data_IF_274250452429
#
_entry.id   IF_274250452429
#
_cell.length_a   1.000
_cell.length_b   1.000
_cell.length_c   1.000
_cell.angle_alpha   90.00
_cell.angle_beta   90.00
_cell.angle_gamma   90.00
#
_symmetry.space_group_name_H-M   'P 1'
#
loop_
_entity.id
_entity.type
_entity.pdbx_description
1 polymer ?
#
# COMPACT_ATOMS: atom_id res chain seq x y z
N UNK A 1 -12.03 18.28 2.82
CA UNK A 1 -12.40 17.32 4.01
C UNK A 1 -12.17 17.70 5.14
N UNK A 2 -13.40 17.87 6.13
CA UNK A 2 -13.49 18.04 7.77
C UNK A 2 -12.98 16.41 7.77
N UNK A 3 -11.85 16.25 8.42
CA UNK A 3 -11.34 15.02 9.11
C UNK A 3 -12.65 14.72 10.14
N UNK A 4 -13.73 14.08 9.73
CA UNK A 4 -14.25 13.08 11.47
C UNK A 4 -13.44 12.94 12.34
N UNK A 5 -13.00 11.84 11.62
CA UNK A 5 -12.10 10.52 12.64
C UNK A 5 -11.06 11.41 13.59
N UNK A 6 -10.72 12.80 13.05
CA UNK A 6 -9.70 13.45 13.52
C UNK A 6 -10.38 14.58 14.50
N UNK A 7 -11.04 15.52 14.37
CA UNK A 7 -12.17 16.03 14.72
C UNK A 7 -13.06 15.74 16.17
N UNK A 8 -13.26 14.72 15.76
CA UNK A 8 -14.90 14.13 16.29
C UNK A 8 -16.05 14.66 15.97
N UNK A 9 -16.22 15.19 15.24
CA UNK A 9 -17.45 15.76 14.57
C UNK A 9 -18.02 14.79 14.26
N UNK A 10 -19.97 14.71 14.63
CA UNK A 10 -20.94 14.17 14.06
C UNK A 10 -21.20 14.40 12.62
N UNK A 11 -20.78 13.24 11.29
CA UNK A 11 -21.72 13.41 10.29
C UNK A 11 -23.50 14.32 10.23
N UNK A 12 -23.61 14.58 9.09
CA UNK A 12 -24.66 15.32 9.11
C UNK A 12 -25.01 14.89 7.81
N UNK A 13 -26.59 14.92 7.54
CA UNK A 13 -27.07 14.55 6.01
C UNK A 13 -26.69 14.81 5.24
N UNK A 14 -26.52 16.39 5.29
CA UNK A 14 -25.33 16.83 4.12
C UNK A 14 -24.51 16.56 3.58
N UNK A 15 -23.86 16.30 5.18
CA UNK A 15 -22.07 16.16 4.69
C UNK A 15 -22.17 14.61 3.69
N UNK A 16 -22.96 13.87 4.53
CA UNK A 16 -23.40 11.99 3.86
C UNK A 16 -23.28 12.34 2.28
N UNK A 17 -24.38 13.23 1.83
CA UNK A 17 -24.93 13.53 0.48
C UNK A 17 -23.79 14.25 -0.99
N UNK A 18 -22.85 14.97 0.16
CA UNK A 18 -21.96 15.76 -0.68
C UNK A 18 -20.91 14.50 -0.32
N UNK A 19 -20.68 13.71 0.26
CA UNK A 19 -19.11 12.35 0.45
C UNK A 19 -20.26 11.52 -0.75
N UNK A 20 -20.93 11.58 -0.87
CA UNK A 20 -22.03 10.24 -1.70
C UNK A 20 -21.23 11.35 -3.52
N UNK A 21 -21.93 12.35 -3.46
CA UNK A 21 -21.68 13.29 -4.70
C UNK A 21 -19.94 13.35 -5.32
N UNK A 22 -19.17 13.70 -4.07
CA UNK A 22 -17.43 13.64 -4.27
C UNK A 22 -17.06 12.12 -4.79
N UNK A 23 -17.45 11.14 -4.07
CA UNK A 23 -17.18 10.18 -4.51
C UNK A 23 -17.84 9.10 -5.54
N UNK A 24 -18.89 9.86 -6.55
CA UNK A 24 -19.18 9.75 -7.80
C UNK A 24 -18.41 10.54 -8.73
N UNK A 25 -17.97 11.68 -8.57
CA UNK A 25 -17.21 12.09 -8.96
C UNK A 25 -15.94 12.19 -9.47
N UNK A 26 -14.95 11.26 -7.76
CA UNK A 26 -13.81 10.68 -7.96
C UNK A 26 -14.09 9.22 -8.62
N UNK A 27 -15.02 8.79 -8.45
CA UNK A 27 -15.22 7.14 -9.37
C UNK A 27 -14.99 7.64 -11.12
N UNK A 28 -15.66 8.63 -10.79
CA UNK A 28 -15.55 9.35 -12.77
C UNK A 28 -14.39 9.49 -13.25
N UNK A 29 -13.50 10.26 -12.59
CA UNK A 29 -12.52 10.88 -13.17
C UNK A 29 -11.07 9.58 -13.12
N UNK A 30 -10.78 9.08 -14.31
CA UNK A 30 -9.51 8.02 -14.76
C UNK A 30 -8.67 8.07 -13.84
N UNK A 31 -8.21 9.50 -13.65
CA UNK A 31 -6.88 10.17 -12.59
C UNK A 31 -7.15 9.84 -11.04
N UNK A 32 -8.33 9.90 -10.93
CA UNK A 32 -8.84 10.04 -9.34
C UNK A 32 -8.22 8.42 -8.61
N UNK A 33 -8.48 7.16 -9.18
CA UNK A 33 -7.97 6.07 -8.74
C UNK A 33 -7.14 5.79 -7.30
N UNK A 34 -6.18 6.83 -7.56
CA UNK A 34 -5.08 6.87 -6.51
C UNK A 34 -6.26 7.15 -4.85
N UNK A 35 -6.33 9.06 -5.30
CA UNK A 35 -7.51 9.08 -4.13
C UNK A 35 -8.38 8.88 -3.64
N UNK A 36 -9.29 7.56 -4.57
CA UNK A 36 -10.28 6.67 -3.94
C UNK A 36 -9.26 5.67 -3.10
N UNK A 37 -8.37 5.10 -4.00
CA UNK A 37 -7.83 4.41 -3.07
C UNK A 37 -7.00 4.63 -1.38
N UNK A 38 -6.57 5.99 -1.27
CA UNK A 38 -6.29 6.50 -0.19
C UNK A 38 -7.38 6.56 0.70
N UNK A 39 -8.67 6.68 0.10
CA UNK A 39 -9.93 7.05 1.13
C UNK A 39 -9.89 5.47 1.68
N UNK A 40 -10.05 4.89 1.22
CA UNK A 40 -10.49 2.94 1.12
C UNK A 40 -9.48 2.51 1.93
N UNK A 41 -8.21 2.68 1.97
CA UNK A 41 -7.38 2.47 3.04
C UNK A 41 -7.49 3.07 4.31
N UNK A 42 -8.14 4.35 4.09
CA UNK A 42 -8.43 5.37 5.57
C UNK A 42 -9.65 4.40 6.58
N UNK A 43 -10.72 3.63 5.37
CA UNK A 43 -12.03 3.25 5.46
C UNK A 43 -11.20 1.36 6.55
N UNK A 44 -10.56 1.17 5.69
CA UNK A 44 -9.97 -0.28 5.81
C UNK A 44 -9.07 -0.29 7.24
N UNK A 45 -7.99 0.23 7.42
CA UNK A 45 -7.48 0.98 8.94
C UNK A 45 -8.28 0.94 10.25
N UNK A 46 -9.46 1.59 10.02
CA UNK A 46 -10.67 1.84 10.97
C UNK A 46 -11.28 0.67 11.37
N UNK A 47 -11.47 -0.40 10.12
CA UNK A 47 -12.07 -1.66 10.09
C UNK A 47 -11.42 -2.44 11.21
N UNK A 48 -10.31 -2.13 10.30
CA UNK A 48 -9.19 -3.41 10.91
C UNK A 48 -8.55 -2.84 12.44
N UNK A 49 -8.73 -2.10 13.26
CA UNK A 49 -8.42 -1.28 14.14
C UNK A 49 -9.56 -1.97 15.32
N UNK A 50 -10.78 -1.43 14.55
CA UNK A 50 -12.24 -1.95 15.12
C UNK A 50 -12.25 -3.29 15.98
N UNK A 51 -12.10 -4.48 14.69
CA UNK A 51 -12.48 -5.95 14.97
C UNK A 51 -10.94 -6.49 15.65
N UNK A 52 -10.08 -6.06 15.68
CA UNK A 52 -8.83 -6.76 16.23
C UNK A 52 -8.35 -7.75 14.89
N UNK A 53 -8.76 -8.14 14.16
CA UNK A 53 -8.38 -8.69 13.28
C UNK A 53 -6.84 -9.02 13.01
N UNK A 54 -6.52 -10.49 13.29
CA UNK A 54 -4.95 -10.61 13.11
C UNK A 54 -4.55 -10.83 11.34
N UNK A 55 -3.08 -10.50 11.56
CA UNK A 55 -2.80 -10.00 9.72
C UNK A 55 -3.03 -11.76 8.94
N UNK A 56 -2.59 -12.73 9.59
CA UNK A 56 -2.83 -13.77 9.11
C UNK A 56 -4.34 -14.47 8.95
N UNK A 57 -4.85 -13.72 9.07
CA UNK A 57 -6.60 -13.76 8.56
C UNK A 57 -6.53 -13.68 6.83
N UNK A 58 -7.15 -15.06 6.48
CA UNK A 58 -7.00 -15.33 4.91
C UNK A 58 -7.81 -14.36 3.90
N UNK A 59 -8.69 -13.91 4.32
CA UNK A 59 -9.18 -12.20 3.92
C UNK A 59 -8.74 -11.44 3.76
N UNK A 60 -7.33 -11.23 4.83
CA UNK A 60 -6.18 -10.29 4.48
C UNK A 60 -5.49 -10.49 3.42
N UNK A 61 -4.88 -11.99 3.15
CA UNK A 61 -3.97 -12.04 2.31
C UNK A 61 -4.82 -11.61 1.42
N UNK A 62 -6.18 -12.07 0.93
CA UNK A 62 -6.69 -11.37 -0.33
C UNK A 62 -7.03 -10.06 -0.69
N UNK A 63 -6.82 -9.02 0.26
CA UNK A 63 -7.14 -7.70 0.36
C UNK A 63 -6.01 -7.26 0.15
N UNK A 64 -4.94 -7.96 0.50
CA UNK A 64 -3.52 -7.57 -0.09
C UNK A 64 -3.49 -7.28 -1.14
N UNK A 65 -3.46 -8.37 -1.76
CA UNK A 65 -3.53 -8.41 -3.48
C UNK A 65 -4.55 -7.72 -3.79
N UNK A 66 -5.75 -7.68 -3.55
CA UNK A 66 -6.72 -6.35 -4.49
C UNK A 66 -6.07 -4.92 -4.07
N UNK A 67 -5.08 -4.65 -3.19
CA UNK A 67 -4.46 -3.77 -2.79
C UNK A 67 -3.71 -3.00 -3.76
N UNK A 68 -2.57 -4.54 -3.17
CA UNK A 68 -1.29 -4.26 -4.38
C UNK A 68 -1.71 -4.07 -6.02
N UNK A 69 -2.60 -4.92 -6.34
CA UNK A 69 -3.39 -4.56 -7.89
C UNK A 69 -4.10 -3.06 -7.92
N UNK A 70 -4.53 -2.91 -7.06
CA UNK A 70 -5.51 -1.40 -7.53
C UNK A 70 -4.65 -0.44 -7.32
N UNK A 71 -3.59 -0.62 -6.89
CA UNK A 71 -2.55 0.50 -6.36
C UNK A 71 -1.52 0.60 -7.70
N UNK A 72 -1.09 -0.49 -8.18
CA UNK A 72 -0.58 -0.91 -9.34
C UNK A 72 -0.75 -0.14 -10.56
N UNK A 73 -2.39 -0.63 -10.83
CA UNK A 73 -3.39 0.00 -11.73
C UNK A 73 -3.34 1.29 -11.93
N UNK A 74 -3.29 1.82 -10.27
CA UNK A 74 -3.62 3.41 -10.34
C UNK A 74 -2.07 4.24 -10.80
N UNK A 75 -1.33 3.82 -10.15
CA UNK A 75 0.08 4.52 -10.14
C UNK A 75 0.79 4.55 -11.32
N UNK A 76 0.46 3.33 -12.40
CA UNK A 76 0.79 3.02 -13.69
C UNK A 76 -0.05 3.59 -14.94
N UNK A 77 -1.61 4.18 -14.70
CA UNK A 77 -2.57 4.87 -15.33
C UNK A 77 -1.74 5.92 -16.00
N UNK A 78 -1.65 6.02 -17.41
CA UNK A 78 -1.28 6.58 -18.43
C UNK A 78 -1.99 8.22 -18.28
N UNK A 79 -3.03 8.02 -17.68
CA UNK A 79 -3.70 9.59 -17.56
C UNK A 79 -2.91 10.32 -16.45
N UNK A 80 -3.21 9.22 -15.15
CA UNK A 80 -2.30 10.01 -13.99
C UNK A 80 -0.61 10.14 -14.19
N UNK A 81 -0.48 9.30 -15.01
CA UNK A 81 1.46 9.66 -15.12
C UNK A 81 1.20 11.17 -15.67
N UNK A 82 0.28 11.34 -16.94
CA UNK A 82 0.53 12.37 -17.90
C UNK A 82 0.26 13.69 -17.11
N UNK A 83 -0.75 13.41 -15.65
CA UNK A 83 -1.41 14.66 -14.96
C UNK A 83 -0.50 14.74 -13.98
N UNK A 84 0.05 13.90 -13.37
CA UNK A 84 1.72 14.00 -12.54
C UNK A 84 2.55 15.15 -13.56
N UNK A 85 2.76 14.43 -14.10
CA UNK A 85 3.82 15.24 -14.99
C UNK A 85 3.88 16.62 -15.29
N UNK A 86 2.54 17.20 -15.91
CA UNK A 86 2.17 18.22 -16.66
C UNK A 86 1.38 18.81 -15.09
N UNK A 87 0.95 18.54 -14.39
CA UNK A 87 0.62 19.17 -13.17
C UNK A 87 2.08 19.65 -12.18
N UNK A 88 2.98 18.87 -11.94
CA UNK A 88 4.07 19.11 -11.20
C UNK A 88 4.01 20.14 -10.44
N UNK A 89 4.79 21.17 -11.63
CA UNK A 89 4.65 22.76 -11.01
C UNK A 89 3.73 23.06 -10.03
N UNK A 90 2.46 22.64 -10.81
CA UNK A 90 1.26 23.06 -9.47
C UNK A 90 1.12 23.05 -7.69
N UNK A 91 1.72 21.51 -7.71
CA UNK A 91 2.42 21.25 -6.68
C UNK A 91 3.37 21.04 -5.95
N UNK A 92 3.49 23.05 -6.13
CA UNK A 92 4.03 23.55 -5.07
C UNK A 92 3.24 24.24 -3.29
N UNK A 93 3.65 23.24 -2.47
CA UNK A 93 3.46 23.68 -0.99
C UNK A 93 3.52 24.69 -0.77
N UNK A 94 1.76 25.63 -0.83
CA UNK A 94 1.28 26.81 0.17
C UNK A 94 2.13 26.38 1.42
N UNK A 95 2.51 25.63 2.00
CA UNK A 95 2.74 25.04 3.54
C UNK A 95 4.26 24.99 4.01
N UNK A 96 4.54 25.93 4.89
CA UNK A 96 5.92 25.95 5.05
C UNK A 96 6.79 24.11 5.06
N UNK A 97 7.61 23.48 4.36
CA UNK A 97 8.90 22.97 4.36
C UNK A 97 9.15 22.40 5.33
N UNK A 98 9.69 23.33 6.05
CA UNK A 98 9.82 23.10 7.93
C UNK A 98 8.56 22.18 8.28
N UNK A 99 7.18 23.37 8.49
CA UNK A 99 6.31 22.76 8.98
C UNK A 99 5.58 21.10 8.87
N UNK A 100 6.20 21.29 7.47
CA UNK A 100 5.48 19.47 6.70
C UNK A 100 6.47 18.30 7.35
N UNK A 101 8.19 18.91 7.39
CA UNK A 101 8.89 18.12 7.79
C UNK A 101 8.74 17.91 9.62
N UNK A 102 8.50 18.63 10.21
CA UNK A 102 8.15 18.29 11.37
C UNK A 102 6.55 17.99 12.07
N UNK A 103 6.31 17.71 10.97
CA UNK A 103 4.77 17.48 11.31
C UNK A 103 5.00 15.86 10.84
N UNK A 104 5.28 15.47 9.68
CA UNK A 104 6.07 13.82 9.08
C UNK A 104 7.19 13.56 9.89
N UNK A 105 8.19 14.02 10.59
CA UNK A 105 8.94 13.38 11.49
C UNK A 105 8.40 12.32 12.86
N UNK A 106 7.24 13.37 13.38
CA UNK A 106 7.08 12.63 14.79
C UNK A 106 6.21 11.25 14.05
N UNK A 107 5.52 11.48 12.86
CA UNK A 107 4.18 10.32 12.68
C UNK A 107 5.50 9.18 12.04
N UNK A 108 6.75 9.63 11.25
CA UNK A 108 7.56 8.57 10.49
C UNK A 108 8.18 7.54 12.09
N UNK A 109 8.42 8.65 13.22
CA UNK A 109 8.58 8.03 14.06
C UNK A 109 7.83 6.77 15.34
N UNK A 110 6.51 7.36 14.73
CA UNK A 110 5.80 6.66 15.33
C UNK A 110 5.74 5.47 14.58
N UNK A 111 5.43 5.40 13.42
CA UNK A 111 5.08 4.55 12.47
C UNK A 111 6.51 3.19 12.40
N UNK A 112 7.47 3.71 12.63
CA UNK A 112 8.76 2.30 12.69
C UNK A 112 8.67 1.94 14.00
N UNK A 113 8.72 2.86 15.15
CA UNK A 113 8.54 2.48 16.09
C UNK A 113 7.17 0.65 16.81
N UNK A 114 6.13 1.81 15.71
CA UNK A 114 5.34 0.52 15.52
C UNK A 114 5.72 -0.70 15.00
N UNK A 115 6.19 -0.44 13.22
CA UNK A 115 6.90 -1.61 12.87
C UNK A 115 7.49 -2.21 13.37
N UNK A 116 8.88 -1.89 14.42
CA UNK A 116 9.64 -2.45 14.84
C UNK A 116 8.86 -3.55 16.58
N UNK A 117 7.77 -2.76 16.61
CA UNK A 117 7.19 -3.83 17.75
C UNK A 117 6.46 -5.01 16.92
N UNK A 118 5.83 -4.88 16.19
CA UNK A 118 4.82 -6.52 15.80
C UNK A 118 6.10 -7.34 14.91
N UNK A 119 7.11 -6.77 14.63
CA UNK A 119 8.62 -7.38 13.81
C UNK A 119 8.62 -8.87 15.37
N UNK A 120 8.39 -8.77 16.02
CA UNK A 120 8.56 -10.20 16.47
C UNK A 120 7.61 -11.45 16.82
N UNK A 121 6.28 -10.79 15.96
CA UNK A 121 5.85 -12.10 15.57
C UNK A 121 5.69 -12.66 14.35
N UNK A 122 6.35 -14.26 14.27
CA UNK A 122 6.74 -15.10 13.25
C UNK A 122 6.01 -14.91 12.59
N UNK A 123 5.53 -14.56 11.10
CA UNK A 123 4.41 -15.43 10.26
C UNK A 123 4.79 -16.66 9.90
N UNK A 124 4.19 -17.27 9.76
CA UNK A 124 4.10 -19.06 9.71
C UNK A 124 3.25 -19.09 8.45
N UNK A 125 3.18 -18.06 7.44
CA UNK A 125 2.74 -17.80 6.06
C UNK A 125 3.56 -17.52 5.19
N UNK A 126 3.59 -18.31 4.42
CA UNK A 126 5.03 -18.12 2.97
C UNK A 126 4.40 -17.27 2.07
N UNK A 127 2.93 -17.82 1.85
CA UNK A 127 1.86 -16.46 0.77
C UNK A 127 1.83 -15.03 1.27
N UNK A 128 1.70 -14.82 2.53
CA UNK A 128 1.65 -13.56 3.12
C UNK A 128 3.22 -13.54 2.82
N UNK A 129 4.03 -13.68 3.20
CA UNK A 129 5.69 -13.02 3.32
C UNK A 129 5.71 -12.70 1.79
N UNK A 130 5.40 -13.16 0.90
CA UNK A 130 5.74 -13.25 -0.51
C UNK A 130 5.02 -11.89 -1.15
N UNK A 131 3.48 -11.78 -0.30
CA UNK A 131 2.84 -10.65 -0.93
C UNK A 131 3.25 -9.39 -0.57
N UNK A 132 3.36 -9.79 0.84
CA UNK A 132 4.13 -8.44 1.72
C UNK A 132 5.18 -7.77 1.22
N UNK A 133 6.05 -8.80 0.66
CA UNK A 133 7.23 -8.31 0.03
C UNK A 133 7.23 -7.74 -1.25
N UNK A 134 6.33 -8.20 -2.12
CA UNK A 134 5.81 -7.42 -3.25
C UNK A 134 5.31 -5.98 -2.95
N UNK A 135 4.33 -5.60 -2.37
CA UNK A 135 4.12 -4.52 -1.47
C UNK A 135 4.74 -3.41 -1.01
N UNK A 136 5.81 -4.48 -0.62
CA UNK A 136 6.42 -3.32 0.12
C UNK A 136 7.47 -2.91 -1.49
N UNK A 137 7.73 -3.30 -2.36
CA UNK A 137 8.59 -2.86 -3.37
C UNK A 137 7.69 -1.93 -4.10
N UNK A 138 6.25 -2.31 -4.12
CA UNK A 138 5.35 -1.18 -4.72
C UNK A 138 5.69 -0.10 -3.98
N UNK A 139 5.46 -0.16 -3.03
CA UNK A 139 4.90 1.22 -2.09
C UNK A 139 6.92 2.34 -1.71
N UNK A 140 7.89 1.03 -2.07
CA UNK A 140 9.19 1.93 -2.25
C UNK A 140 9.24 2.79 -3.20
N UNK A 141 8.97 1.77 -4.25
CA UNK A 141 8.96 2.51 -5.56
C UNK A 141 8.38 4.08 -5.68
N UNK A 142 6.60 3.70 -4.97
CA UNK A 142 5.68 4.88 -5.10
C UNK A 142 6.42 5.89 -4.40
N UNK A 143 7.21 5.97 -2.69
CA UNK A 143 7.82 6.88 -2.23
C UNK A 143 8.90 7.29 -3.02
N UNK A 144 9.80 6.71 -3.60
CA UNK A 144 10.64 7.24 -4.51
C UNK A 144 10.40 8.02 -5.56
N UNK A 145 9.57 7.58 -6.34
CA UNK A 145 8.80 7.90 -7.88
C UNK A 145 7.27 7.56 -8.02
N UNK A 146 6.59 8.72 -8.71
CA UNK A 146 5.54 8.86 -8.10
C UNK A 146 4.50 8.21 -8.69
N UNK A 147 4.76 7.21 -9.72
CA UNK A 147 4.58 7.08 -11.01
C UNK A 147 5.02 5.13 -11.10
N UNK A 148 4.69 4.13 -12.32
CA UNK A 148 5.40 3.07 -12.21
C UNK A 148 5.40 3.36 -13.61
N UNK A 149 6.20 2.96 -14.75
CA UNK A 149 6.20 2.86 -15.42
C UNK A 149 5.72 1.63 -16.14
N UNK A 150 4.51 1.35 -17.07
CA UNK A 150 3.97 0.12 -17.34
C UNK A 150 5.07 -1.29 -17.60
N UNK A 151 6.14 -1.17 -17.86
CA UNK A 151 6.84 -2.50 -17.78
C UNK A 151 7.40 -3.07 -16.82
N UNK A 152 7.62 -1.96 -15.56
CA UNK A 152 7.84 -2.50 -14.13
C UNK A 152 6.32 -2.67 -12.99
N UNK A 153 5.24 -2.19 -13.54
CA UNK A 153 3.94 -2.68 -13.02
C UNK A 153 3.92 -4.07 -13.74
N UNK A 154 3.88 -4.24 -15.14
CA UNK A 154 2.94 -5.70 -15.40
C UNK A 154 4.45 -6.80 -14.89
N UNK A 155 5.64 -6.17 -14.29
CA UNK A 155 6.85 -7.07 -14.12
C UNK A 155 6.33 -7.49 -12.56
N UNK A 156 5.49 -6.45 -11.66
CA UNK A 156 4.67 -6.66 -10.74
C UNK A 156 3.25 -7.36 -10.49
N UNK A 157 2.78 -7.30 -11.20
CA UNK A 157 1.80 -7.94 -11.42
C UNK A 157 1.75 -9.45 -12.24
N UNK A 158 2.76 -9.44 -13.12
CA UNK A 158 3.59 -11.20 -13.37
C UNK A 158 3.77 -11.92 -11.86
N UNK A 159 4.62 -11.34 -11.37
CA UNK A 159 4.96 -11.57 -9.72
C UNK A 159 3.78 -12.09 -8.52
N UNK A 160 2.87 -11.08 -8.75
CA UNK A 160 1.17 -11.35 -8.02
C UNK A 160 0.56 -12.56 -8.34
N UNK A 161 0.60 -12.58 -9.73
CA UNK A 161 -0.27 -13.94 -10.60
C UNK A 161 0.99 -15.23 -10.47
N UNK A 162 1.68 -15.20 -10.39
CA UNK A 162 3.02 -16.48 -9.87
C UNK A 162 2.39 -16.75 -8.54
N UNK A 163 2.76 -15.78 -7.47
CA UNK A 163 1.79 -16.00 -6.25
C UNK A 163 0.78 -17.04 -6.18
N UNK A 164 -0.11 -16.24 -6.85
CA UNK A 164 -1.37 -16.42 -6.11
C UNK A 164 -2.32 -17.81 -7.32
N UNK A 165 -1.34 -18.35 -8.24
CA UNK A 165 -1.25 -19.45 -9.15
C UNK A 165 -0.59 -20.60 -7.78
N UNK A 166 0.73 -20.46 -7.77
CA UNK A 166 1.84 -20.75 -6.62
C UNK A 166 0.67 -21.68 -5.69
N UNK A 167 -0.20 -20.96 -4.61
CA UNK A 167 -0.68 -21.22 -3.53
C UNK A 167 -1.80 -21.88 -4.02
N UNK A 168 -3.02 -21.10 -4.51
CA UNK A 168 -3.78 -22.07 -4.98
C UNK A 168 -3.85 -23.33 -5.29
N UNK A 169 -2.70 -23.86 -5.74
CA UNK A 169 -2.75 -25.40 -6.20
C UNK A 169 -2.85 -26.27 -4.74
N UNK A 170 -1.86 -25.45 -3.79
CA UNK A 170 -1.76 -26.18 -2.78
C UNK A 170 -3.03 -26.89 -1.72
N UNK A 171 -4.14 -26.25 -1.97
CA UNK A 171 -4.99 -26.82 -1.55
C UNK A 171 -5.86 -27.45 -1.64
N UNK A 172 -5.42 -28.59 -2.47
CA UNK A 172 -6.71 -29.62 -3.54
C UNK A 172 -6.29 -30.99 -3.06
N UNK A 173 -4.99 -31.33 -2.43
CA UNK A 173 -4.84 -32.41 -2.17
C UNK A 173 -3.84 -33.31 -0.98
N UNK A 174 -4.53 -32.69 0.08
CA UNK A 174 -4.36 -32.80 1.25
C UNK A 174 -4.33 -34.79 1.88
N UNK A 175 -4.92 -35.60 0.78
CA UNK A 175 -5.41 -36.51 1.47
C UNK A 175 -4.57 -37.73 0.48
N UNK A 176 -3.32 -37.67 0.87
CA UNK A 176 -2.40 -38.65 0.51
C UNK A 176 -1.30 -38.54 -0.34
N UNK A 177 -0.21 -38.47 -0.28
CA UNK A 177 0.83 -38.79 -1.42
C UNK A 177 2.11 -38.61 -0.96
N UNK A 178 2.79 -39.62 -0.33
CA UNK A 178 4.11 -39.60 -0.07
C UNK A 178 4.82 -39.64 -1.75
N UNK A 179 5.35 -39.00 -2.01
CA UNK A 179 6.32 -38.59 -3.59
C UNK A 179 7.04 -37.61 -3.55
N UNK A 180 9.03 -38.22 -3.26
CA UNK A 180 9.76 -37.20 -3.75
C UNK A 180 9.64 -36.64 -5.20
N UNK A 181 9.84 -35.13 -4.93
CA UNK A 181 9.92 -34.11 -5.84
C UNK A 181 10.97 -33.80 -6.21
N UNK A 182 12.57 -34.11 -6.84
CA UNK A 182 13.65 -33.20 -6.72
C UNK A 182 13.57 -32.25 -7.78
N UNK A 183 13.61 -31.05 -7.28
CA UNK A 183 13.48 -29.56 -7.30
C UNK A 183 14.73 -28.98 -8.10
N UNK A 184 14.64 -28.99 -9.28
CA UNK A 184 15.72 -28.13 -10.17
C UNK A 184 15.04 -27.13 -10.92
N UNK A 185 15.98 -26.02 -10.63
CA UNK A 185 16.16 -24.72 -11.16
C UNK A 185 16.14 -23.48 -10.59
N UNK A 186 17.10 -23.44 -9.40
CA UNK A 186 17.56 -22.03 -8.80
C UNK A 186 18.05 -21.15 -9.82
N UNK A 187 17.08 -19.95 -10.57
CA UNK A 187 18.07 -18.61 -10.85
C UNK A 187 18.23 -18.04 -9.82
N UNK A 188 19.88 -18.10 -10.18
CA UNK A 188 20.75 -17.25 -8.77
C UNK A 188 20.16 -15.90 -9.07
N UNK A 189 18.78 -15.64 -8.64
CA UNK A 189 18.69 -13.93 -8.32
C UNK A 189 19.44 -14.07 -6.99
N UNK A 190 20.86 -12.93 -6.71
CA UNK A 190 20.73 -12.50 -5.38
C UNK A 190 20.05 -12.08 -5.27
N UNK A 191 19.43 -12.49 -4.17
CA UNK A 191 18.30 -11.47 -3.01
C UNK A 191 19.35 -10.85 -1.86
N UNK A 192 19.10 -9.33 -2.33
CA UNK A 192 19.92 -8.52 -1.62
C UNK A 192 19.43 -8.79 0.12
N UNK A 193 20.52 -8.51 0.90
CA UNK A 193 20.70 -9.05 2.34
C UNK A 193 19.49 -8.05 2.99
N UNK A 194 18.43 -7.60 2.59
CA UNK A 194 17.30 -7.17 3.43
C UNK A 194 16.54 -7.89 4.82
N UNK A 195 16.82 -7.13 5.67
CA UNK A 195 15.97 -7.40 6.77
C UNK A 195 14.75 -7.89 6.45
N UNK A 196 14.32 -9.44 6.70
CA UNK A 196 13.40 -9.42 6.27
C UNK A 196 12.05 -8.41 7.19
N UNK A 197 12.12 -7.40 7.15
CA UNK A 197 10.53 -6.94 7.64
C UNK A 197 9.13 -6.77 6.93
N UNK A 198 8.73 -8.27 7.89
CA UNK A 198 7.34 -8.42 7.46
C UNK A 198 6.42 -7.46 8.13
N UNK A 199 5.95 -6.48 7.50
CA UNK A 199 5.24 -5.98 7.68
C UNK A 199 3.58 -6.40 7.76
N UNK A 200 2.86 -6.00 9.07
CA UNK A 200 1.54 -6.10 8.45
C UNK A 200 0.45 -5.65 7.59
N UNK A 201 -0.73 -6.12 7.15
CA UNK A 201 -1.13 -5.52 6.14
C UNK A 201 -1.84 -4.31 6.39
N UNK A 202 -2.27 -3.77 7.71
CA UNK A 202 -2.55 -3.04 8.78
C UNK A 202 -1.17 -1.60 7.87
N UNK A 203 -0.16 -1.95 8.24
CA UNK A 203 1.08 -1.15 8.65
C UNK A 203 1.41 -1.05 6.89
N UNK A 204 1.13 -1.36 5.91
CA UNK A 204 1.64 -1.11 5.17
C UNK A 204 0.59 -0.23 4.51
N UNK A 205 -0.80 -0.01 5.02
CA UNK A 205 -1.78 0.58 4.27
C UNK A 205 -1.53 2.25 5.28
N UNK A 206 -1.04 2.37 6.48
CA UNK A 206 -0.83 3.07 7.23
C UNK A 206 0.53 3.67 6.13
N UNK A 207 1.80 3.16 5.86
CA UNK A 207 2.79 3.21 4.76
C UNK A 207 2.55 3.99 3.66
N UNK A 208 1.37 3.90 3.53
CA UNK A 208 0.92 3.96 1.55
C UNK A 208 0.21 5.79 1.83
N UNK A 209 -0.78 5.68 3.25
CA UNK A 209 -1.73 6.95 3.63
C UNK A 209 -0.46 7.62 3.91
N UNK A 210 0.55 7.61 4.48
CA UNK A 210 1.57 8.81 4.99
C UNK A 210 2.21 8.72 3.89
N UNK A 211 2.72 8.37 2.83
CA UNK A 211 3.18 8.65 1.32
C UNK A 211 2.29 9.44 0.54
N UNK A 212 1.32 9.03 0.70
CA UNK A 212 0.34 9.74 0.02
C UNK A 212 0.16 10.99 0.42
N UNK A 213 -0.42 11.33 1.41
CA UNK A 213 -0.66 12.30 2.55
C UNK A 213 0.53 13.82 2.48
N UNK A 214 1.96 13.07 2.44
CA UNK A 214 3.29 13.83 2.49
C UNK A 214 3.35 14.45 0.93
N UNK A 215 3.26 13.48 -0.32
CA UNK A 215 2.96 14.18 -1.66
C UNK A 215 1.92 15.00 -2.10
N UNK A 216 0.99 14.45 -1.71
CA UNK A 216 -0.46 15.12 -2.33
C UNK A 216 -1.38 15.91 -1.58
N UNK A 217 -1.34 15.89 -0.14
CA UNK A 217 -2.22 16.33 0.75
C UNK A 217 -1.63 17.77 1.29
N UNK A 218 -0.26 17.47 1.57
CA UNK A 218 0.69 18.54 1.44
C UNK A 218 1.42 19.04 0.87
N UNK A 219 1.36 18.49 -0.54
CA UNK A 219 1.81 19.04 -1.80
C UNK A 219 3.20 19.09 -1.83
N UNK A 220 4.11 18.00 -1.43
CA UNK A 220 5.27 17.80 -1.55
C UNK A 220 5.53 16.53 -2.25
N UNK A 221 5.49 16.71 -3.62
CA UNK A 221 5.55 15.42 -4.44
C UNK A 221 6.51 15.01 -4.71
N UNK A 222 7.51 15.93 -4.23
CA UNK A 222 9.51 15.06 -4.61
C UNK A 222 9.82 14.55 -2.76
N UNK A 223 8.91 14.89 -1.66
CA UNK A 223 9.07 14.59 -1.10
C UNK A 223 9.62 12.93 -0.77
N UNK A 224 9.96 12.14 0.38
CA UNK A 224 10.40 10.91 0.45
C UNK A 224 10.81 10.73 1.80
N UNK A 225 9.84 9.44 2.34
CA UNK A 225 10.21 8.92 3.85
C UNK A 225 11.70 8.19 3.79
N UNK A 226 12.80 8.80 4.04
CA UNK A 226 13.92 8.54 4.24
C UNK A 226 14.23 7.24 4.93
N UNK A 227 13.49 7.35 5.93
CA UNK A 227 13.83 6.21 7.18
C UNK A 227 12.78 4.83 7.32
N UNK A 228 11.56 5.21 5.83
CA UNK A 228 10.95 3.89 5.40
C UNK A 228 11.74 2.55 4.56
N UNK A 229 12.63 2.18 4.97
CA UNK A 229 13.55 1.13 4.76
C UNK A 229 12.32 0.31 4.20
N UNK A 230 11.68 -0.23 3.11
CA UNK A 230 10.84 -1.08 3.02
C UNK A 230 11.51 -2.20 1.97
N UNK A 231 12.88 -1.50 1.80
CA UNK A 231 13.58 -2.67 1.07
C UNK A 231 14.12 -3.82 1.48
#
# INVERSE_FOLDING_TARGET
MKSSVILKIPMTSNDKSLFETTEIQLVSYPCSKLHVLYLNCRILVDILNSQQLRDSDPNNTSRMIDFANNLLLAISDPDYISKIQTEEKLFTSLINDDFIKNVFADNENILIIDIQKRYLEEFDNAEYEFQARILAWILHSFNHINYLHKSTADKYSDCIDVISKMFSNFHINSEGLGSDLDSHNTTNISAPKYRDFLLSFEQFLRCFMMIYEYKFIFGDINSKLDKLNLS
#
